data_IF_948697746320
#
_entry.id   IF_948697746320
#
_cell.length_a   1.000
_cell.length_b   1.000
_cell.length_c   1.000
_cell.angle_alpha   90.00
_cell.angle_beta   90.00
_cell.angle_gamma   90.00
#
_symmetry.space_group_name_H-M   'P 1'
#
loop_
_entity.id
_entity.type
_entity.pdbx_description
1 polymer ?
#
# COMPACT_ATOMS: atom_id res chain seq x y z
N UNK A 1 -47.37 8.16 50.29
CA UNK A 1 -48.09 7.09 50.44
C UNK A 1 -47.32 5.67 50.31
N UNK A 2 -47.11 5.32 50.97
CA UNK A 2 -46.12 3.73 51.19
C UNK A 2 -47.62 2.28 51.29
N UNK A 3 -46.73 1.33 51.74
CA UNK A 3 -46.37 0.34 50.18
C UNK A 3 -47.67 -0.75 50.53
N UNK A 4 -47.72 -2.22 49.82
CA UNK A 4 -46.57 -2.87 51.16
C UNK A 4 -46.16 -4.21 50.21
N UNK A 5 -45.42 -4.93 50.39
CA UNK A 5 -44.88 -6.14 51.18
C UNK A 5 -45.85 -7.17 51.19
N UNK A 6 -44.79 -8.50 50.57
CA UNK A 6 -44.68 -9.90 51.08
C UNK A 6 -44.81 -10.75 50.33
N UNK A 7 -43.75 -12.19 50.12
CA UNK A 7 -43.43 -13.01 51.30
C UNK A 7 -42.94 -13.95 50.65
N UNK A 8 -42.01 -14.36 50.91
CA UNK A 8 -41.50 -15.59 51.45
C UNK A 8 -41.82 -17.11 50.92
N UNK A 9 -40.99 -17.98 50.30
CA UNK A 9 -40.86 -19.27 50.93
C UNK A 9 -39.95 -20.03 50.01
N UNK A 10 -38.98 -20.91 50.93
CA UNK A 10 -38.25 -21.82 50.66
C UNK A 10 -38.34 -22.47 52.00
N UNK A 11 -37.88 -24.56 52.05
CA UNK A 11 -37.31 -24.88 50.98
C UNK A 11 -38.38 -26.16 51.69
N UNK A 12 -37.85 -27.63 51.40
CA UNK A 12 -36.86 -28.67 51.63
C UNK A 12 -36.43 -29.72 50.78
N UNK A 13 -35.05 -30.25 51.74
CA UNK A 13 -34.85 -31.58 51.40
C UNK A 13 -34.54 -32.24 49.68
N UNK A 14 -33.18 -33.10 50.08
CA UNK A 14 -32.47 -33.80 51.26
C UNK A 14 -32.51 -35.29 50.27
N UNK A 15 -31.51 -35.36 49.92
CA UNK A 15 -31.45 -37.14 50.03
C UNK A 15 -29.79 -37.23 49.69
N UNK A 16 -28.31 -37.45 49.99
CA UNK A 16 -27.56 -38.71 49.65
C UNK A 16 -27.48 -39.90 49.20
N UNK A 17 -26.30 -40.04 48.91
CA UNK A 17 -26.13 -41.81 48.93
C UNK A 17 -25.31 -42.23 47.62
N UNK A 18 -24.04 -42.06 47.69
CA UNK A 18 -22.60 -42.99 47.80
C UNK A 18 -21.96 -43.77 46.89
N UNK A 19 -20.40 -43.42 46.91
CA UNK A 19 -19.64 -44.31 46.15
C UNK A 19 -19.58 -45.12 45.13
N UNK A 20 -18.75 -45.04 44.35
CA UNK A 20 -18.00 -46.61 43.77
C UNK A 20 -17.57 -46.01 42.30
N UNK A 21 -16.52 -46.40 41.86
CA UNK A 21 -15.70 -46.28 40.72
C UNK A 21 -14.63 -45.92 40.39
N UNK A 22 -13.45 -46.22 40.68
CA UNK A 22 -12.24 -45.82 40.28
C UNK A 22 -12.29 -46.30 38.68
N UNK A 23 -12.54 -45.21 37.89
CA UNK A 23 -12.18 -45.05 36.49
C UNK A 23 -10.64 -44.20 35.90
N UNK A 24 -9.81 -44.52 35.66
CA UNK A 24 -9.18 -43.72 34.71
C UNK A 24 -8.92 -43.00 33.77
N UNK A 25 -9.20 -41.75 34.21
CA UNK A 25 -9.39 -40.69 33.07
C UNK A 25 -8.34 -40.80 32.59
N UNK A 26 -8.05 -40.69 31.29
CA UNK A 26 -7.07 -40.60 30.12
C UNK A 26 -6.95 -39.14 29.73
N UNK A 27 -6.23 -38.43 29.87
CA UNK A 27 -6.30 -36.81 30.14
C UNK A 27 -5.42 -37.08 28.30
N UNK A 28 -6.53 -37.18 27.63
CA UNK A 28 -6.16 -36.69 26.35
C UNK A 28 -5.27 -35.72 25.84
N UNK A 29 -4.65 -35.62 25.86
CA UNK A 29 -3.74 -33.93 25.78
C UNK A 29 -3.79 -33.69 23.92
N UNK A 30 -5.20 -32.96 24.10
CA UNK A 30 -5.29 -32.56 22.39
C UNK A 30 -3.60 -31.44 22.44
N UNK A 31 -2.59 -31.66 21.56
CA UNK A 31 -1.95 -30.99 20.90
C UNK A 31 -2.72 -30.55 20.01
N UNK A 32 -3.01 -29.67 20.18
CA UNK A 32 -3.38 -28.39 18.55
C UNK A 32 -1.39 -28.21 17.82
N UNK A 33 -1.73 -29.51 16.86
CA UNK A 33 -0.35 -28.86 16.26
C UNK A 33 -0.66 -27.56 15.13
N UNK A 34 0.14 -26.65 15.81
CA UNK A 34 0.12 -25.47 15.11
C UNK A 34 0.78 -25.44 13.87
N UNK A 35 0.07 -26.23 13.08
CA UNK A 35 1.07 -26.06 11.33
C UNK A 35 0.88 -24.91 11.18
N UNK A 36 2.51 -24.02 11.70
CA UNK A 36 3.27 -22.83 11.26
C UNK A 36 3.46 -23.16 9.92
N UNK A 37 2.62 -22.56 9.01
CA UNK A 37 2.64 -21.90 7.73
C UNK A 37 4.09 -21.63 7.41
N UNK A 38 5.40 -22.64 7.27
CA UNK A 38 6.39 -21.86 6.74
C UNK A 38 6.34 -21.40 5.48
N UNK A 39 6.62 -19.81 5.82
CA UNK A 39 6.52 -18.49 4.41
C UNK A 39 8.05 -19.28 3.78
N UNK A 40 7.05 -20.01 2.58
CA UNK A 40 7.96 -20.32 1.43
C UNK A 40 8.53 -18.99 0.85
N UNK A 41 10.00 -18.65 1.26
CA UNK A 41 10.91 -18.18 0.76
C UNK A 41 11.24 -17.89 -0.48
N UNK A 42 10.54 -17.58 -1.94
CA UNK A 42 11.14 -18.09 -2.87
C UNK A 42 12.62 -17.36 -3.44
N UNK A 43 13.34 -17.97 -4.11
CA UNK A 43 14.43 -17.34 -4.37
C UNK A 43 14.42 -17.46 -5.99
N UNK A 44 14.92 -15.68 -6.66
CA UNK A 44 14.78 -15.69 -8.32
C UNK A 44 15.78 -15.40 -8.32
N UNK A 45 16.58 -15.88 -9.75
CA UNK A 45 17.74 -15.55 -10.57
C UNK A 45 17.41 -14.94 -12.07
N UNK A 46 18.24 -14.40 -12.49
CA UNK A 46 18.08 -13.78 -13.82
C UNK A 46 19.29 -14.95 -14.47
N UNK A 47 18.89 -15.93 -15.14
CA UNK A 47 20.01 -16.95 -15.47
C UNK A 47 20.42 -16.16 -17.32
N UNK A 48 19.68 -15.28 -18.35
CA UNK A 48 19.54 -14.98 -19.19
C UNK A 48 18.54 -13.60 -19.67
N UNK A 49 18.68 -13.18 -21.03
CA UNK A 49 18.04 -12.37 -21.57
C UNK A 49 18.13 -12.54 -22.84
N UNK A 50 16.97 -12.86 -23.64
CA UNK A 50 16.86 -12.81 -25.05
C UNK A 50 15.76 -11.63 -25.54
N UNK A 51 16.46 -10.55 -26.06
CA UNK A 51 15.22 -9.66 -26.78
C UNK A 51 14.84 -9.08 -25.39
N UNK A 52 12.85 -9.32 -25.56
CA UNK A 52 12.19 -8.49 -24.53
C UNK A 52 11.83 -9.77 -23.60
N UNK A 53 12.68 -10.78 -23.67
CA UNK A 53 12.24 -12.11 -22.43
C UNK A 53 13.34 -12.38 -21.91
N UNK A 54 13.10 -12.28 -20.89
CA UNK A 54 14.29 -12.93 -19.55
C UNK A 54 13.86 -14.57 -18.90
N UNK A 55 15.09 -14.97 -18.86
CA UNK A 55 14.82 -16.87 -18.58
C UNK A 55 15.04 -16.37 -16.61
N UNK A 56 14.49 -16.33 -16.17
CA UNK A 56 14.69 -16.81 -14.76
C UNK A 56 14.35 -18.19 -13.99
N UNK A 57 15.11 -17.84 -13.10
CA UNK A 57 14.94 -19.38 -12.22
C UNK A 57 14.53 -19.18 -10.87
N UNK A 58 13.14 -19.79 -10.93
CA UNK A 58 12.54 -19.10 -9.75
C UNK A 58 12.30 -20.49 -9.15
N UNK A 59 12.63 -20.49 -7.85
CA UNK A 59 13.05 -21.38 -6.63
C UNK A 59 13.91 -22.71 -7.66
N UNK A 60 14.77 -22.61 -8.43
CA UNK A 60 15.48 -23.69 -8.93
C UNK A 60 14.84 -24.08 -10.36
N UNK A 61 13.74 -23.80 -10.62
CA UNK A 61 12.46 -24.07 -12.10
C UNK A 61 12.73 -22.41 -12.95
N UNK A 62 13.22 -23.28 -13.88
CA UNK A 62 13.46 -22.16 -15.08
C UNK A 62 12.14 -21.44 -15.87
N UNK A 63 12.17 -20.51 -16.15
CA UNK A 63 10.70 -19.76 -16.47
C UNK A 63 11.10 -18.58 -17.71
N UNK A 64 10.48 -18.94 -18.80
CA UNK A 64 10.56 -17.54 -19.42
C UNK A 64 9.66 -16.63 -19.85
N UNK A 65 10.21 -15.61 -18.89
CA UNK A 65 9.20 -14.28 -19.39
C UNK A 65 9.11 -13.69 -20.34
N UNK A 66 8.35 -12.47 -21.18
CA UNK A 66 8.37 -11.09 -21.35
C UNK A 66 8.01 -10.52 -20.55
N UNK A 67 8.35 -9.07 -21.00
CA UNK A 67 7.66 -8.05 -19.77
C UNK A 67 6.29 -7.79 -20.02
N UNK A 68 5.78 -7.61 -18.66
CA UNK A 68 4.87 -7.84 -18.16
C UNK A 68 3.89 -9.44 -18.39
N UNK A 69 4.66 -10.02 -18.33
CA UNK A 69 4.42 -11.20 -17.60
C UNK A 69 4.62 -12.28 -16.32
N UNK A 70 3.86 -12.67 -16.02
CA UNK A 70 4.18 -13.75 -14.54
C UNK A 70 4.07 -15.26 -15.16
N UNK A 71 5.15 -15.71 -13.82
CA UNK A 71 5.11 -17.19 -13.62
C UNK A 71 5.42 -16.96 -12.19
N UNK A 72 4.95 -18.20 -11.17
CA UNK A 72 4.84 -18.68 -10.28
C UNK A 72 5.05 -17.52 -9.42
N UNK A 73 3.85 -16.46 -9.21
CA UNK A 73 3.63 -15.18 -8.49
C UNK A 73 4.86 -14.23 -8.61
N UNK A 74 5.65 -14.09 -9.61
CA UNK A 74 6.52 -13.45 -10.05
C UNK A 74 6.12 -12.46 -11.54
N UNK A 75 6.07 -11.63 -11.00
CA UNK A 75 5.87 -10.75 -12.61
C UNK A 75 7.64 -10.11 -13.11
N UNK A 76 7.80 -10.11 -14.38
CA UNK A 76 8.63 -9.60 -15.25
C UNK A 76 8.54 -7.69 -15.43
N UNK A 77 8.84 -6.88 -14.64
CA UNK A 77 7.94 -5.69 -15.33
C UNK A 77 8.99 -4.98 -15.96
N UNK A 78 10.45 -5.09 -16.39
CA UNK A 78 11.49 -4.62 -17.25
C UNK A 78 12.89 -5.33 -17.47
N UNK A 79 13.00 -5.43 -18.34
CA UNK A 79 14.46 -6.08 -18.69
C UNK A 79 15.07 -4.84 -19.59
N UNK A 80 16.65 -5.04 -19.14
CA UNK A 80 17.59 -4.06 -19.86
C UNK A 80 18.89 -4.21 -19.32
N UNK A 81 19.81 -4.45 -20.39
CA UNK A 81 21.24 -4.54 -20.46
C UNK A 81 21.47 -5.91 -19.26
N UNK A 82 21.22 -7.07 -19.26
CA UNK A 82 21.56 -7.46 -18.12
C UNK A 82 20.90 -7.59 -16.89
N UNK A 83 20.05 -6.85 -16.86
CA UNK A 83 19.27 -6.41 -15.49
C UNK A 83 17.78 -6.71 -16.25
N UNK A 84 16.79 -7.30 -15.21
CA UNK A 84 15.59 -7.39 -14.97
C UNK A 84 15.03 -6.88 -13.55
N UNK A 85 13.74 -6.02 -13.76
CA UNK A 85 12.93 -5.79 -12.97
C UNK A 85 11.83 -6.87 -12.55
N UNK A 86 12.00 -7.31 -11.13
CA UNK A 86 10.85 -8.38 -11.07
C UNK A 86 9.64 -7.74 -10.08
N UNK A 87 8.49 -8.25 -9.66
CA UNK A 87 8.05 -7.84 -8.44
C UNK A 87 7.27 -9.21 -8.35
N UNK A 88 6.60 -9.06 -6.71
CA UNK A 88 5.81 -10.38 -6.64
C UNK A 88 5.12 -10.03 -5.16
N UNK A 89 4.22 -9.89 -5.05
CA UNK A 89 3.19 -10.13 -4.19
C UNK A 89 3.70 -8.37 -3.55
N UNK A 90 3.88 -7.27 -4.49
CA UNK A 90 3.82 -5.56 -4.58
C UNK A 90 5.27 -5.29 -4.05
N UNK A 91 6.33 -6.50 -3.42
CA UNK A 91 7.70 -6.94 -3.90
C UNK A 91 8.44 -6.71 -4.52
N UNK A 92 9.25 -5.67 -4.77
CA UNK A 92 10.10 -5.56 -6.37
C UNK A 92 11.59 -5.87 -6.19
N UNK A 93 12.55 -6.31 -7.13
CA UNK A 93 13.27 -6.79 -7.02
C UNK A 93 14.47 -6.57 -8.49
N UNK A 94 15.57 -5.69 -8.28
CA UNK A 94 16.45 -6.03 -9.67
C UNK A 94 17.49 -6.89 -9.59
N UNK A 95 17.37 -7.77 -10.59
CA UNK A 95 18.22 -8.65 -10.61
C UNK A 95 19.20 -8.85 -11.30
N UNK A 96 20.15 -9.23 -11.27
CA UNK A 96 21.63 -8.99 -12.56
C UNK A 96 21.98 -10.17 -13.06
N UNK A 97 22.32 -10.42 -14.47
CA UNK A 97 22.55 -11.80 -15.41
C UNK A 97 23.82 -12.10 -14.61
N UNK A 98 23.43 -13.55 -13.96
CA UNK A 98 24.36 -14.15 -13.23
C UNK A 98 24.60 -13.45 -11.92
N UNK A 99 24.08 -12.84 -11.13
CA UNK A 99 23.90 -12.45 -9.80
C UNK A 99 23.66 -13.63 -8.69
N UNK A 100 23.87 -12.95 -7.37
CA UNK A 100 23.04 -13.71 -6.52
C UNK A 100 21.85 -13.99 -6.75
N UNK A 101 20.91 -14.77 -6.04
CA UNK A 101 20.13 -15.30 -5.95
C UNK A 101 18.86 -14.05 -5.24
N UNK A 102 17.43 -12.81 -5.54
CA UNK A 102 16.88 -12.53 -4.83
C UNK A 102 16.08 -13.17 -4.19
N UNK A 103 15.91 -12.82 -2.78
CA UNK A 103 14.58 -13.19 -2.37
C UNK A 103 13.76 -12.81 -2.27
N UNK A 104 12.57 -12.80 -2.75
CA UNK A 104 11.10 -12.56 -2.75
C UNK A 104 10.80 -12.87 -2.10
N UNK A 105 10.47 -12.18 -0.49
CA UNK A 105 9.56 -12.70 0.24
C UNK A 105 8.09 -12.26 -0.03
N UNK A 106 7.51 -13.36 -0.28
CA UNK A 106 6.11 -12.99 -0.77
C UNK A 106 5.13 -13.00 0.77
N UNK A 107 5.09 -12.12 1.55
CA UNK A 107 4.33 -11.76 2.87
C UNK A 107 3.64 -10.21 2.41
N UNK A 108 2.16 -10.36 2.52
CA UNK A 108 1.56 -8.70 2.83
C UNK A 108 2.01 -8.37 4.07
N UNK A 109 3.54 -8.31 4.49
CA UNK A 109 3.89 -7.44 5.66
C UNK A 109 3.25 -5.68 5.70
N UNK A 110 2.20 -5.78 6.37
CA UNK A 110 2.19 -4.24 6.54
C UNK A 110 3.51 -3.95 7.00
N UNK A 111 3.87 -2.78 6.10
CA UNK A 111 5.70 -2.59 6.21
C UNK A 111 6.04 -1.63 7.28
N UNK A 112 6.63 -2.50 8.29
CA UNK A 112 7.22 -1.35 9.49
C UNK A 112 8.18 -1.01 9.31
N UNK A 113 8.41 -0.66 7.99
CA UNK A 113 9.87 -0.03 7.80
C UNK A 113 9.70 1.56 6.86
N UNK A 114 10.59 2.29 7.30
CA UNK A 114 10.50 4.05 7.04
C UNK A 114 9.92 3.78 5.58
N UNK A 115 8.56 4.20 5.37
CA UNK A 115 7.88 4.23 3.91
C UNK A 115 9.05 5.23 3.41
N UNK A 116 9.73 5.34 2.82
CA UNK A 116 10.45 6.58 2.34
C UNK A 116 10.15 7.22 0.54
N UNK A 117 10.41 7.99 0.22
CA UNK A 117 9.91 7.96 -0.90
C UNK A 117 11.15 8.67 -1.52
N UNK A 118 11.74 8.76 -2.70
CA UNK A 118 13.18 8.96 -3.28
C UNK A 118 12.71 9.97 -4.43
N UNK A 119 12.72 10.88 -4.71
CA UNK A 119 12.85 11.83 -5.81
C UNK A 119 13.91 12.16 -6.52
N UNK A 120 14.13 11.95 -7.58
CA UNK A 120 15.56 13.05 -7.93
C UNK A 120 14.68 13.72 -8.74
N UNK A 121 15.27 15.27 -9.17
CA UNK A 121 15.33 16.25 -9.88
C UNK A 121 15.07 15.98 -11.30
N UNK A 122 13.66 16.50 -11.83
CA UNK A 122 14.18 16.47 -13.05
C UNK A 122 14.11 17.63 -14.14
N UNK A 123 13.38 17.48 -15.23
CA UNK A 123 13.79 18.60 -16.38
C UNK A 123 13.08 19.90 -15.66
N UNK A 124 13.66 21.01 -15.57
CA UNK A 124 13.49 22.69 -15.06
C UNK A 124 13.23 22.63 -13.50
N UNK A 125 13.80 21.30 -12.69
CA UNK A 125 14.48 21.68 -11.16
C UNK A 125 13.13 21.12 -10.27
N UNK A 126 12.14 20.67 -11.01
CA UNK A 126 10.92 20.14 -10.43
C UNK A 126 11.17 18.79 -9.86
N UNK A 127 10.75 18.23 -9.01
CA UNK A 127 10.32 16.87 -8.44
C UNK A 127 9.17 16.26 -9.19
N UNK A 128 9.00 15.15 -9.88
CA UNK A 128 8.34 14.59 -10.18
C UNK A 128 7.95 12.76 -10.25
N UNK A 129 7.19 12.68 -10.31
CA UNK A 129 6.64 11.00 -9.76
C UNK A 129 6.26 10.79 -10.61
N UNK A 130 5.63 8.76 -11.38
CA UNK A 130 4.38 8.35 -11.58
C UNK A 130 3.96 7.85 -10.18
N UNK A 131 2.58 7.60 -10.13
CA UNK A 131 2.13 7.43 -9.18
C UNK A 131 0.34 7.20 -9.42
N UNK A 132 -0.37 7.14 -8.26
CA UNK A 132 -2.00 6.70 -8.47
C UNK A 132 -2.55 7.50 -7.20
N UNK A 133 -4.21 7.52 -8.13
CA UNK A 133 -4.80 8.21 -7.09
C UNK A 133 -6.39 6.94 -7.17
N UNK A 134 -6.45 6.73 -6.55
CA UNK A 134 -7.67 5.40 -5.85
C UNK A 134 -7.23 4.30 -7.31
N UNK A 135 -6.08 3.60 -7.43
CA UNK A 135 -5.38 2.73 -8.44
C UNK A 135 -5.62 3.38 -9.70
N UNK A 136 -5.73 4.83 -10.02
CA UNK A 136 -5.83 4.95 -11.52
C UNK A 136 -4.50 5.92 -11.70
N UNK A 137 -3.10 5.86 -12.65
CA UNK A 137 -2.37 5.42 -13.17
C UNK A 137 -2.53 7.55 -13.29
N UNK A 138 -1.53 8.18 -12.13
CA UNK A 138 -1.68 9.66 -12.93
C UNK A 138 -0.01 10.09 -12.62
N UNK A 139 0.54 11.91 -13.30
CA UNK A 139 1.65 12.13 -12.80
C UNK A 139 1.76 13.19 -11.76
N UNK A 140 2.36 13.15 -11.00
CA UNK A 140 2.46 13.94 -10.01
C UNK A 140 4.01 14.77 -9.83
N UNK A 141 3.85 16.48 -9.35
CA UNK A 141 4.89 16.88 -9.29
C UNK A 141 4.35 17.47 -7.57
N UNK A 142 5.95 17.81 -7.44
CA UNK A 142 5.41 17.95 -5.83
C UNK A 142 5.52 19.87 -5.76
N UNK A 143 4.63 20.47 -5.20
CA UNK A 143 4.50 21.24 -5.20
C UNK A 143 4.28 21.80 -3.22
N UNK A 144 4.89 22.29 -2.88
CA UNK A 144 5.62 22.57 -1.40
C UNK A 144 4.35 24.26 -0.92
N UNK A 145 4.11 25.16 -2.19
CA UNK A 145 3.29 25.48 -2.18
C UNK A 145 1.55 25.68 -2.29
N UNK A 146 1.42 24.31 -2.66
CA UNK A 146 -0.31 23.88 -3.02
C UNK A 146 -0.59 23.44 -1.13
N UNK A 147 -1.46 23.83 -0.89
CA UNK A 147 -1.87 23.43 0.76
C UNK A 147 -2.34 22.10 0.88
N UNK A 148 -3.39 21.61 -0.89
CA UNK A 148 -3.94 20.38 -1.06
C UNK A 148 -3.31 20.23 -1.43
N UNK A 149 -3.63 19.08 -2.35
CA UNK A 149 -3.62 18.12 -3.89
C UNK A 149 -3.99 18.67 -5.17
N UNK A 150 -3.79 19.00 -5.99
CA UNK A 150 -4.63 19.35 -6.67
C UNK A 150 -4.24 19.22 -8.17
N UNK A 151 -5.39 18.70 -8.87
CA UNK A 151 -5.83 18.40 -10.15
C UNK A 151 -6.34 18.96 -11.05
N UNK A 152 -6.39 18.93 -12.43
CA UNK A 152 -7.34 19.70 -13.14
C UNK A 152 -8.55 18.57 -13.43
N UNK A 153 -9.78 19.70 -13.78
CA UNK A 153 -10.59 19.16 -14.47
C UNK A 153 -10.64 18.19 -15.18
N UNK A 154 -9.71 17.67 -16.00
CA UNK A 154 -9.50 17.23 -17.01
C UNK A 154 -8.72 15.91 -16.69
N UNK A 155 -8.01 15.93 -15.55
CA UNK A 155 -7.50 14.69 -15.02
C UNK A 155 -8.26 13.49 -14.17
N UNK A 156 -9.16 14.72 -13.35
CA UNK A 156 -9.85 14.20 -12.23
C UNK A 156 -11.12 13.51 -13.06
N UNK A 157 -11.64 14.38 -14.32
CA UNK A 157 -12.70 13.15 -15.54
C UNK A 157 -11.53 11.79 -15.74
N UNK A 158 -10.42 11.71 -16.25
CA UNK A 158 -9.45 10.73 -16.74
C UNK A 158 -9.74 9.69 -16.35
N UNK A 159 -9.35 10.34 -14.92
CA UNK A 159 -9.47 9.15 -13.60
C UNK A 159 -10.74 8.04 -12.89
N UNK A 160 -12.11 9.03 -13.51
CA UNK A 160 -13.11 8.64 -13.05
C UNK A 160 -13.48 9.14 -11.64
N UNK A 161 -12.54 10.22 -11.46
CA UNK A 161 -13.03 10.66 -10.04
C UNK A 161 -14.45 11.86 -9.86
N UNK A 162 -15.31 11.09 -9.07
CA UNK A 162 -16.70 12.10 -9.26
C UNK A 162 -16.43 13.46 -8.24
N UNK A 163 -16.94 14.44 -9.07
CA UNK A 163 -15.98 16.23 -8.63
C UNK A 163 -17.39 16.74 -8.45
N UNK A 164 -17.74 16.26 -9.71
CA UNK A 164 -18.92 17.68 -9.98
C UNK A 164 -20.13 17.68 -9.20
N UNK A 165 -20.24 17.15 -8.11
CA UNK A 165 -21.28 17.04 -6.88
C UNK A 165 -20.85 17.33 -5.66
N UNK A 166 -19.27 17.61 -5.73
CA UNK A 166 -18.51 17.69 -4.57
C UNK A 166 -18.53 19.37 -3.51
N UNK A 167 -18.64 19.65 -2.64
CA UNK A 167 -18.34 20.85 -2.01
C UNK A 167 -17.54 21.93 -3.04
N UNK A 168 -18.46 23.25 -3.32
CA UNK A 168 -17.49 24.08 -4.43
C UNK A 168 -17.06 25.25 -2.84
N UNK A 169 -16.02 25.86 -3.28
CA UNK A 169 -15.03 26.06 -2.77
C UNK A 169 -13.83 27.59 -3.26
N UNK A 170 -13.39 28.50 -2.78
CA UNK A 170 -12.50 28.93 -3.99
C UNK A 170 -10.85 28.96 -3.24
N UNK A 171 -9.56 28.73 -3.93
CA UNK A 171 -8.57 29.00 -3.92
C UNK A 171 -7.35 30.23 -4.68
N UNK A 172 -6.37 30.23 -3.55
CA UNK A 172 -5.93 31.64 -3.95
C UNK A 172 -4.26 31.39 -5.27
N UNK A 173 -4.49 31.59 -6.28
CA UNK A 173 -3.57 31.61 -7.29
C UNK A 173 -2.60 32.73 -7.36
N UNK A 174 -1.54 32.68 -8.19
CA UNK A 174 -0.54 33.57 -8.61
C UNK A 174 -1.65 34.47 -9.38
N UNK A 175 -2.50 33.69 -9.78
CA UNK A 175 -3.32 34.49 -10.75
C UNK A 175 -4.45 35.04 -10.24
N UNK A 176 -4.97 35.17 -9.01
CA UNK A 176 -6.15 35.26 -8.00
C UNK A 176 -6.68 34.31 -7.49
N UNK A 177 -8.12 34.32 -6.77
CA UNK A 177 -9.35 33.62 -6.49
C UNK A 177 -9.53 32.58 -7.43
N UNK A 178 -9.70 31.22 -7.67
CA UNK A 178 -10.60 30.26 -8.26
C UNK A 178 -11.31 29.68 -7.70
N UNK A 179 -12.05 29.36 -8.80
CA UNK A 179 -13.69 28.31 -8.11
C UNK A 179 -13.17 27.14 -8.20
N UNK A 180 -12.96 26.17 -6.96
CA UNK A 180 -12.49 24.74 -7.07
C UNK A 180 -14.00 24.14 -6.15
N UNK A 181 -13.72 22.44 -7.28
CA UNK A 181 -14.35 21.20 -5.90
C UNK A 181 -13.46 21.10 -5.23
N UNK A 182 -13.90 20.82 -4.18
CA UNK A 182 -13.03 20.17 -2.62
C UNK A 182 -13.15 18.44 -2.77
N UNK A 183 -12.55 17.52 -2.88
CA UNK A 183 -12.78 15.95 -3.00
C UNK A 183 -11.63 15.53 -1.89
N UNK A 184 -11.94 14.37 -1.62
CA UNK A 184 -11.06 13.47 -0.34
C UNK A 184 -10.66 12.25 -1.55
N UNK A 185 -9.70 12.33 -1.94
CA UNK A 185 -9.02 11.01 -2.12
C UNK A 185 -9.13 9.55 -1.57
N UNK A 186 -9.25 8.46 -1.46
CA UNK A 186 -9.39 7.46 -1.04
C UNK A 186 -7.79 6.80 -0.99
N UNK A 187 -7.58 7.01 -2.20
CA UNK A 187 -5.61 6.89 -1.85
C UNK A 187 -5.17 7.21 -2.83
N UNK A 188 -3.58 7.96 -2.02
CA UNK A 188 -2.98 8.30 -3.15
C UNK A 188 -1.70 7.76 -2.99
N UNK A 189 -0.80 6.90 -3.98
CA UNK A 189 -0.01 6.58 -4.08
C UNK A 189 1.38 6.99 -5.09
N UNK A 190 2.45 7.15 -4.12
CA UNK A 190 3.72 7.74 -4.78
C UNK A 190 5.24 6.28 -4.76
N UNK A 191 4.92 5.82 -5.71
CA UNK A 191 6.28 5.15 -5.65
C UNK A 191 5.39 3.73 -4.84
N UNK A 192 6.07 3.61 -3.96
CA UNK A 192 5.98 2.12 -2.68
C UNK A 192 4.94 2.51 -1.92
N UNK A 193 4.67 4.18 -1.58
CA UNK A 193 4.16 4.58 -0.23
C UNK A 193 2.39 4.76 -0.64
N UNK A 194 1.59 4.55 -0.36
CA UNK A 194 0.07 5.05 -0.39
C UNK A 194 -0.10 5.53 0.83
N UNK A 195 -0.84 7.03 0.89
CA UNK A 195 -1.76 7.45 1.76
C UNK A 195 -3.28 7.46 1.50
N UNK A 196 -3.59 7.48 2.77
CA UNK A 196 -5.54 7.03 2.55
C UNK A 196 -5.79 8.41 2.88
N UNK A 197 -6.94 8.73 2.60
CA UNK A 197 -7.42 10.03 2.57
C UNK A 197 -7.27 11.46 2.60
N UNK A 198 -6.60 11.71 1.49
CA UNK A 198 -5.97 13.04 1.42
C UNK A 198 -7.03 13.52 0.28
N UNK A 199 -6.75 14.74 1.25
CA UNK A 199 -8.11 16.17 0.88
C UNK A 199 -7.04 16.78 -0.65
N UNK A 200 -8.14 17.14 -1.84
CA UNK A 200 -7.59 17.52 -2.82
C UNK A 200 -8.74 18.63 -3.36
N UNK A 201 -8.30 19.41 -4.51
CA UNK A 201 -9.33 20.08 -4.95
C UNK A 201 -9.34 19.87 -7.05
N UNK A 202 -10.25 19.85 -7.45
CA UNK A 202 -10.27 19.92 -8.71
C UNK A 202 -10.86 21.35 -9.13
N UNK A 203 -9.78 22.18 -10.08
CA UNK A 203 -9.72 23.14 -10.55
C UNK A 203 -9.48 23.17 -12.06
N UNK A 204 -10.44 24.53 -12.42
CA UNK A 204 -10.41 24.83 -13.97
C UNK A 204 -9.16 25.19 -14.91
N UNK A 205 -8.28 24.30 -14.51
CA UNK A 205 -6.97 24.81 -15.17
C UNK A 205 -6.58 23.81 -15.37
N UNK A 206 -5.81 24.04 -16.80
CA UNK A 206 -5.04 23.29 -17.85
C UNK A 206 -3.70 22.75 -17.27
N UNK A 207 -3.10 21.93 -16.19
CA UNK A 207 -2.14 21.89 -15.49
C UNK A 207 -1.43 20.26 -16.17
N UNK A 208 -0.19 20.12 -16.75
CA UNK A 208 0.01 18.78 -17.25
C UNK A 208 0.41 17.43 -15.88
N UNK A 209 -0.06 17.68 -14.62
CA UNK A 209 0.79 17.66 -13.47
C UNK A 209 -0.80 17.52 -12.49
N UNK A 210 -0.70 16.50 -11.43
CA UNK A 210 -1.14 16.54 -10.05
C UNK A 210 -0.50 17.22 -9.17
N UNK A 211 -0.40 18.45 -8.46
CA UNK A 211 -0.19 18.64 -7.68
C UNK A 211 0.15 18.41 -6.06
N UNK A 212 1.14 17.56 -5.66
CA UNK A 212 1.30 17.13 -4.78
C UNK A 212 1.69 17.50 -3.65
N UNK A 213 0.66 18.69 -2.79
CA UNK A 213 0.33 19.29 -2.14
C UNK A 213 0.68 19.31 -0.73
N UNK A 214 0.57 20.19 0.41
CA UNK A 214 1.08 19.62 1.97
C UNK A 214 -0.47 18.78 2.34
N UNK A 215 -1.55 18.48 2.04
CA UNK A 215 -2.38 17.67 2.33
C UNK A 215 -1.58 16.60 2.08
N UNK A 216 -0.81 16.16 1.41
CA UNK A 216 0.16 14.60 1.41
C UNK A 216 1.44 14.94 1.93
N UNK A 217 2.48 16.01 1.77
CA UNK A 217 3.85 16.37 1.92
C UNK A 217 3.74 16.08 3.69
N UNK A 218 2.51 16.99 3.83
CA UNK A 218 2.96 17.02 6.02
C UNK A 218 2.31 15.45 6.28
N UNK A 219 2.20 14.74 5.52
CA UNK A 219 2.18 13.23 6.35
C UNK A 219 4.05 12.41 7.01
N UNK A 220 5.18 13.38 5.92
CA UNK A 220 6.60 13.26 5.32
C UNK A 220 7.29 14.53 6.32
N UNK A 221 8.64 13.61 6.60
CA UNK A 221 9.69 14.43 6.91
C UNK A 221 10.28 15.37 5.28
N UNK A 222 10.29 15.85 5.36
CA UNK A 222 10.83 16.13 3.67
C UNK A 222 12.39 16.43 3.81
N UNK A 223 12.89 15.91 2.97
CA UNK A 223 14.75 15.88 3.09
C UNK A 223 15.35 16.73 1.97
N UNK A 224 15.66 17.44 1.12
CA UNK A 224 16.53 17.75 -0.16
C UNK A 224 17.62 17.96 0.23
N UNK A 225 18.42 16.85 -0.65
CA UNK A 225 19.87 16.58 -0.62
C UNK A 225 20.22 16.90 -1.97
N UNK A 226 21.03 17.71 -2.60
CA UNK A 226 21.39 18.32 -3.75
C UNK A 226 20.38 18.08 -4.94
N UNK A 227 20.18 17.34 -5.52
CA UNK A 227 19.28 16.74 -6.56
C UNK A 227 18.48 15.63 -6.69
N UNK A 228 18.19 15.33 -5.13
CA UNK A 228 17.23 14.41 -4.92
C UNK A 228 16.37 15.09 -3.01
N UNK A 229 15.31 14.84 -3.71
CA UNK A 229 13.75 14.88 -2.39
C UNK A 229 14.13 13.51 -1.84
N UNK A 230 13.60 13.59 -0.75
CA UNK A 230 13.12 12.55 0.35
C UNK A 230 12.07 12.76 1.08
N UNK A 231 11.34 11.70 1.16
CA UNK A 231 9.92 11.83 2.07
C UNK A 231 9.85 10.91 2.84
N UNK A 232 10.37 11.09 4.21
CA UNK A 232 10.09 10.04 5.16
C UNK A 232 8.89 10.12 5.91
N UNK A 233 8.12 9.10 5.98
CA UNK A 233 6.51 9.25 6.63
C UNK A 233 6.94 9.41 8.36
N UNK A 234 6.06 10.22 8.91
CA UNK A 234 5.52 10.86 10.25
C UNK A 234 5.83 9.47 10.94
N UNK A 235 6.26 8.99 11.97
CA UNK A 235 5.24 8.03 13.11
C UNK A 235 3.76 8.80 13.83
#
# INVERSE_FOLDING_TARGET
>A
MNPPRSGFAAPPGGHRWRTGGAGSAAVALCICAFSGGSLAQQSVTLAGSMGTKALLIIDGQPHTLAVGQSAAGVTLLQLSDGQAQVQRGGSSATLRLGGAPARLIGTPTAATGPQEIVLPVGLGGHFTSSGAINGRPVQFMVDTGATVVALSQAEAERIGLAWREAPRAFTQTANGAVPVHRVSLNAVRVGEVEVANVEAIVMPAQIPYVLLGNSFLGRFQMRRDNDVLRLEKRR
#
